data_IF_957533886471
#
_entry.id   IF_957533886471
#
_cell.length_a   1.000
_cell.length_b   1.000
_cell.length_c   1.000
_cell.angle_alpha   90.00
_cell.angle_beta   90.00
_cell.angle_gamma   90.00
#
_symmetry.space_group_name_H-M   'P 1'
#
loop_
_entity.id
_entity.type
_entity.pdbx_description
1 polymer ?
#
# COMPACT_ATOMS: atom_id res chain seq x y z
N UNK A 1 6.59 21.02 -1.60
CA UNK A 1 7.38 20.19 -0.66
C UNK A 1 7.58 18.58 -1.32
N UNK A 2 8.74 18.22 -0.83
CA UNK A 2 9.20 16.70 -1.31
C UNK A 2 8.62 15.67 -0.66
N UNK A 3 7.67 14.76 -0.66
CA UNK A 3 7.58 13.78 -0.03
C UNK A 3 8.47 12.95 -0.19
N UNK A 4 9.53 12.55 1.33
CA UNK A 4 10.71 11.04 0.83
C UNK A 4 9.83 9.47 0.72
N UNK A 5 8.90 9.63 0.14
CA UNK A 5 9.12 8.11 -0.35
C UNK A 5 10.20 7.32 -0.74
N UNK A 6 9.63 5.86 0.37
CA UNK A 6 10.50 4.72 0.39
C UNK A 6 10.16 3.98 -0.62
N UNK A 7 11.02 3.27 -1.51
CA UNK A 7 10.60 2.25 -2.24
C UNK A 7 10.68 0.90 -1.03
N UNK A 8 9.97 0.06 -1.42
CA UNK A 8 9.64 -1.49 -1.17
C UNK A 8 11.45 -1.85 -0.81
N UNK A 9 12.47 -1.88 -1.45
CA UNK A 9 13.64 -1.87 -0.85
C UNK A 9 14.38 -1.67 0.06
N UNK A 10 14.24 0.05 -0.32
CA UNK A 10 14.32 0.69 0.80
C UNK A 10 13.62 0.57 2.40
N UNK A 11 12.53 -0.22 2.74
CA UNK A 11 12.03 -0.46 3.72
C UNK A 11 12.62 -2.03 4.13
N UNK A 12 12.53 -2.86 3.54
CA UNK A 12 12.61 -4.32 3.45
C UNK A 12 14.51 -4.07 4.28
N UNK A 13 14.87 -3.23 3.19
CA UNK A 13 16.79 -2.63 4.31
C UNK A 13 16.56 -2.07 5.52
N UNK A 14 15.81 -1.23 5.53
CA UNK A 14 15.41 -0.81 7.10
C UNK A 14 14.85 -1.74 8.28
N UNK A 15 13.92 -2.51 7.74
CA UNK A 15 13.50 -4.08 8.49
C UNK A 15 14.31 -4.69 8.93
N UNK A 16 15.40 -5.15 8.23
CA UNK A 16 16.58 -6.13 8.26
C UNK A 16 17.76 -5.19 8.92
N UNK A 17 17.76 -4.11 9.10
CA UNK A 17 18.96 -3.59 9.66
C UNK A 17 18.34 -3.65 11.11
N UNK A 18 16.88 -3.60 11.69
CA UNK A 18 16.30 -3.68 12.46
C UNK A 18 16.44 -4.93 13.49
N UNK A 19 16.08 -5.91 12.36
CA UNK A 19 16.80 -7.24 12.82
C UNK A 19 17.77 -7.53 13.36
N UNK A 20 18.82 -6.69 12.93
CA UNK A 20 19.83 -7.09 13.25
C UNK A 20 20.54 -6.37 14.65
N UNK A 21 19.63 -5.72 15.08
CA UNK A 21 20.11 -4.97 16.38
C UNK A 21 19.70 -3.57 16.32
N UNK A 22 19.39 -2.84 15.40
CA UNK A 22 19.43 -1.42 15.24
C UNK A 22 18.51 -0.98 15.62
N UNK A 23 17.95 0.31 16.45
CA UNK A 23 17.29 0.52 17.21
C UNK A 23 15.79 1.28 16.09
N UNK A 24 14.38 0.99 16.12
CA UNK A 24 13.23 1.88 15.65
C UNK A 24 13.78 3.34 15.64
N UNK A 25 13.92 3.85 17.10
CA UNK A 25 14.15 4.94 17.45
C UNK A 25 15.42 5.44 16.05
N UNK A 26 16.52 4.61 16.20
CA UNK A 26 17.52 5.11 14.89
C UNK A 26 17.90 4.80 13.73
N UNK A 27 16.64 4.09 13.44
CA UNK A 27 16.05 4.16 11.86
C UNK A 27 15.36 5.00 11.45
N UNK A 28 14.66 5.31 11.86
CA UNK A 28 13.76 6.71 12.45
C UNK A 28 14.72 8.18 11.97
N UNK A 29 14.84 8.00 12.71
CA UNK A 29 15.91 9.58 12.47
C UNK A 29 16.84 9.70 10.97
N UNK A 30 17.44 8.24 11.30
CA UNK A 30 18.61 7.82 9.58
C UNK A 30 18.04 8.66 8.39
N UNK A 31 16.47 7.85 8.66
CA UNK A 31 15.52 7.85 7.06
C UNK A 31 14.81 9.17 7.78
N UNK A 32 14.55 9.66 8.05
CA UNK A 32 13.59 11.09 8.09
C UNK A 32 12.63 10.18 8.38
N UNK A 33 12.19 9.39 9.03
CA UNK A 33 10.19 9.27 9.27
C UNK A 33 9.78 8.57 10.62
N UNK A 34 8.67 9.29 11.23
CA UNK A 34 8.77 8.49 12.66
C UNK A 34 8.66 7.12 12.86
N UNK A 35 9.01 6.84 13.96
CA UNK A 35 8.94 5.42 14.57
C UNK A 35 7.52 5.02 14.12
N UNK A 36 6.68 5.13 14.47
CA UNK A 36 5.16 4.89 13.89
C UNK A 36 5.28 4.35 12.70
N UNK A 37 5.50 4.76 11.60
CA UNK A 37 5.86 4.53 9.93
C UNK A 37 6.84 3.64 9.98
N UNK A 38 7.69 3.34 10.76
CA UNK A 38 8.59 2.30 10.49
C UNK A 38 7.77 0.70 11.43
N UNK A 39 6.65 1.28 12.43
CA UNK A 39 6.23 -0.08 12.79
C UNK A 39 4.96 -0.39 11.98
N UNK A 40 4.78 0.41 10.96
CA UNK A 40 3.70 0.28 10.31
C UNK A 40 4.07 -0.67 9.18
N UNK A 41 5.36 -0.55 8.58
CA UNK A 41 6.49 -1.45 7.47
C UNK A 41 6.27 -2.52 8.08
N UNK A 42 6.90 -2.88 9.44
CA UNK A 42 7.06 -4.30 10.45
C UNK A 42 5.72 -4.63 9.68
N UNK A 43 4.70 -4.38 10.47
CA UNK A 43 3.32 -5.39 10.24
C UNK A 43 3.40 -5.40 8.93
N UNK A 44 3.35 -4.75 7.95
CA UNK A 44 2.85 -4.87 6.48
C UNK A 44 4.18 -5.67 5.97
N UNK A 45 5.18 -5.71 5.85
CA UNK A 45 6.54 -6.15 5.39
C UNK A 45 7.34 -7.29 5.94
N UNK A 46 7.40 -7.43 6.81
CA UNK A 46 8.05 -8.16 8.26
C UNK A 46 7.93 -9.23 7.60
N UNK A 47 9.60 -10.44 7.37
CA UNK A 47 9.96 -11.42 6.49
C UNK A 47 9.98 -11.55 5.04
N UNK A 48 9.56 -10.25 4.40
CA UNK A 48 9.70 -10.30 2.89
C UNK A 48 10.52 -9.91 2.28
N UNK A 49 10.76 -10.59 1.35
CA UNK A 49 12.19 -9.91 0.41
C UNK A 49 11.37 -9.08 -0.33
N UNK A 50 12.18 -8.15 -1.08
CA UNK A 50 12.31 -7.05 -1.88
C UNK A 50 10.96 -7.51 -2.62
N UNK A 51 11.06 -8.77 -3.64
CA UNK A 51 9.99 -9.26 -4.63
C UNK A 51 9.18 -9.74 -4.13
N UNK A 52 8.86 -9.93 -2.75
CA UNK A 52 7.56 -10.05 -2.28
C UNK A 52 6.99 -9.11 -1.95
N UNK A 53 7.35 -7.99 -1.62
CA UNK A 53 6.61 -6.30 -1.26
C UNK A 53 6.43 -5.67 -2.15
N UNK A 54 7.27 -6.17 -3.49
CA UNK A 54 6.90 -5.48 -4.69
C UNK A 54 5.77 -5.84 -5.27
N UNK A 55 5.54 -7.28 -5.54
CA UNK A 55 4.40 -8.30 -5.66
C UNK A 55 3.15 -7.73 -4.45
N UNK A 56 2.74 -7.54 -3.50
CA UNK A 56 2.09 -7.34 -2.55
C UNK A 56 1.82 -5.85 -3.13
N UNK A 57 2.45 -5.21 -3.07
CA UNK A 57 2.24 -3.41 -3.90
C UNK A 57 1.42 -3.20 -5.39
N UNK A 58 1.75 -4.30 -5.94
CA UNK A 58 1.29 -4.50 -7.20
C UNK A 58 -0.32 -5.12 -7.43
N UNK A 59 -0.56 -6.33 -6.34
CA UNK A 59 -1.87 -6.59 -6.41
C UNK A 59 -2.58 -5.94 -5.57
N UNK A 60 -2.08 -4.85 -4.57
CA UNK A 60 -3.07 -3.90 -3.73
C UNK A 60 -3.36 -2.68 -4.95
N UNK A 61 -2.35 -2.14 -5.97
CA UNK A 61 -3.00 -1.50 -6.64
C UNK A 61 -3.85 -2.16 -7.69
N UNK A 62 -3.76 -3.33 -8.38
CA UNK A 62 -4.68 -3.96 -9.02
C UNK A 62 -6.32 -4.15 -8.62
N UNK A 63 -5.91 -4.31 -7.37
CA UNK A 63 -7.35 -4.68 -6.41
C UNK A 63 -8.28 -3.43 -6.27
N UNK A 64 -7.62 -1.95 -5.93
CA UNK A 64 -8.03 -0.68 -5.65
C UNK A 64 -8.70 -0.17 -6.98
N UNK A 65 -7.99 -0.87 -8.23
CA UNK A 65 -8.31 -0.60 -9.42
C UNK A 65 -9.49 -1.67 -10.11
N UNK A 66 -9.91 -3.01 -9.77
CA UNK A 66 -10.43 -3.36 -9.87
C UNK A 66 -11.66 -3.00 -9.00
N UNK A 67 -11.59 -2.82 -7.77
CA UNK A 67 -12.85 -2.29 -6.83
C UNK A 67 -13.47 -1.12 -7.56
N UNK A 68 -12.76 -0.23 -7.82
CA UNK A 68 -12.88 0.99 -9.09
C UNK A 68 -14.27 0.45 -10.18
N UNK A 69 -13.46 -0.15 -10.87
CA UNK A 69 -14.25 -0.86 -12.64
C UNK A 69 -15.72 -1.81 -11.85
N UNK A 70 -15.68 -2.24 -10.73
CA UNK A 70 -16.48 -3.24 -10.50
C UNK A 70 -17.90 -1.84 -9.76
N UNK A 71 -17.28 -1.13 -9.25
CA UNK A 71 -18.48 0.29 -8.66
C UNK A 71 -19.00 0.94 -9.65
N UNK A 72 -17.99 1.31 -10.88
CA UNK A 72 -18.59 2.05 -11.97
C UNK A 72 -19.58 0.99 -12.53
N UNK A 73 -19.09 0.03 -12.55
CA UNK A 73 -20.36 -0.92 -13.75
C UNK A 73 -21.57 -1.14 -12.93
N UNK A 74 -21.59 -1.16 -11.99
CA UNK A 74 -22.54 -1.47 -10.80
C UNK A 74 -23.37 -0.38 -11.33
N UNK A 75 -23.08 0.69 -10.94
CA UNK A 75 -23.72 2.00 -11.40
C UNK A 75 -24.53 2.10 -12.77
N UNK A 76 -23.35 1.93 -13.73
CA UNK A 76 -23.60 1.79 -14.99
C UNK A 76 -24.84 0.46 -15.34
N UNK A 77 -24.64 -0.53 -14.39
CA UNK A 77 -26.38 -1.71 -14.70
C UNK A 77 -27.05 -0.99 -14.07
N UNK A 78 -27.43 -0.41 -12.73
CA UNK A 78 -28.28 0.32 -12.17
C UNK A 78 -29.40 1.51 -12.99
N UNK A 79 -28.16 2.25 -13.50
CA UNK A 79 -28.52 3.30 -14.23
C UNK A 79 -29.36 2.66 -15.60
N UNK A 80 -29.04 1.58 -16.78
CA UNK A 80 -29.66 0.78 -17.53
C UNK A 80 -31.04 0.57 -17.38
N UNK A 81 -31.15 -0.22 -16.04
CA UNK A 81 -32.42 -0.83 -15.19
C UNK A 81 -33.48 0.32 -15.37
N UNK A 82 -33.07 1.31 -14.69
CA UNK A 82 -34.06 2.43 -14.45
C UNK A 82 -34.66 3.00 -15.88
N UNK A 83 -33.97 3.11 -17.10
CA UNK A 83 -34.23 3.26 -18.32
C UNK A 83 -34.47 2.26 -18.99
N UNK A 84 -34.65 1.06 -18.74
CA UNK A 84 -35.44 0.25 -18.97
C UNK A 84 -36.80 -0.09 -18.18
N UNK A 85 -36.64 0.17 -17.22
CA UNK A 85 -38.25 0.41 -16.73
C UNK A 85 -39.03 1.59 -16.46
N UNK A 86 -38.22 2.62 -17.02
CA UNK A 86 -39.02 3.44 -17.52
C UNK A 86 -39.18 4.92 -16.29
N UNK A 87 -38.62 4.37 -15.22
CA UNK A 87 -38.50 5.33 -14.10
C UNK A 87 -37.44 6.17 -13.97
N UNK A 88 -37.71 6.90 -15.13
CA UNK A 88 -36.64 8.24 -14.79
C UNK A 88 -37.28 9.40 -15.30
#
# INVERSE_FOLDING_TARGET
MKRNRHTEEQIISILKANERGVSIAELARQNGVTEQTIYRWKAKYSGMEVSEAKRLRELESENARLKKLLAESALDNAALKEIVSGKW
#
